data_IF_788214972923
#
_entry.id   IF_788214972923
#
_cell.length_a   1.000
_cell.length_b   1.000
_cell.length_c   1.000
_cell.angle_alpha   90.00
_cell.angle_beta   90.00
_cell.angle_gamma   90.00
#
_symmetry.space_group_name_H-M   'P 1'
#
loop_
_entity.id
_entity.type
_entity.pdbx_description
1 polymer ?
#
# COMPACT_ATOMS: atom_id res chain seq x y z
N UNK A 1 8.40 -10.91 51.05
CA UNK A 1 8.92 -9.45 50.59
C UNK A 1 7.83 -9.59 49.49
N UNK A 2 7.18 -8.95 48.76
CA UNK A 2 6.36 -8.62 47.35
C UNK A 2 7.48 -7.38 46.37
N UNK A 3 8.02 -8.26 45.71
CA UNK A 3 8.65 -7.14 44.58
C UNK A 3 7.40 -6.06 43.37
N UNK A 4 7.38 -5.44 43.83
CA UNK A 4 6.88 -4.64 43.41
C UNK A 4 7.39 -3.73 41.99
N UNK A 5 6.62 -4.67 40.53
CA UNK A 5 6.61 -4.85 39.45
C UNK A 5 5.89 -2.94 38.82
N UNK A 6 6.82 -2.18 38.64
CA UNK A 6 6.09 -0.92 38.17
C UNK A 6 6.93 -1.56 36.39
N UNK A 7 5.53 -1.54 36.10
CA UNK A 7 5.10 -1.50 34.76
C UNK A 7 5.53 0.24 33.76
N UNK A 8 6.35 0.34 33.21
CA UNK A 8 6.69 1.58 32.39
C UNK A 8 5.33 2.17 31.34
N UNK A 9 4.26 2.25 31.33
CA UNK A 9 3.24 2.24 29.90
C UNK A 9 4.21 3.30 28.99
N UNK A 10 4.57 3.09 27.55
CA UNK A 10 4.86 3.66 26.77
C UNK A 10 3.58 4.08 26.01
N UNK A 11 3.62 5.19 26.33
CA UNK A 11 2.19 5.97 25.07
C UNK A 11 3.04 6.07 23.60
N UNK A 12 2.84 5.29 22.60
CA UNK A 12 3.10 5.16 21.35
C UNK A 12 2.19 6.27 21.08
N UNK A 13 1.81 7.00 20.41
CA UNK A 13 0.77 7.83 19.46
C UNK A 13 1.32 7.34 18.27
N UNK A 14 0.45 7.14 16.93
CA UNK A 14 0.25 7.33 16.19
C UNK A 14 -0.57 7.97 15.09
N UNK A 15 -0.11 8.95 14.33
CA UNK A 15 -0.77 10.20 13.65
C UNK A 15 -1.29 9.52 12.10
N UNK A 16 -2.54 9.25 11.90
CA UNK A 16 -3.19 8.99 10.79
C UNK A 16 -3.47 10.13 10.11
N UNK A 17 -2.94 11.02 8.76
CA UNK A 17 -3.57 11.98 8.12
C UNK A 17 -4.63 11.48 6.84
N UNK A 18 -5.67 11.60 7.14
CA UNK A 18 -6.49 11.44 5.66
C UNK A 18 -7.47 12.62 5.44
N UNK A 19 -7.21 12.54 3.94
CA UNK A 19 -8.29 13.43 3.20
C UNK A 19 -9.55 12.61 2.74
N UNK A 20 -10.82 12.33 3.09
CA UNK A 20 -12.15 11.83 2.93
C UNK A 20 -12.22 12.00 1.48
N UNK A 21 -12.10 13.49 0.61
CA UNK A 21 -12.21 14.02 -1.07
C UNK A 21 -10.98 14.05 -2.07
N UNK A 22 -9.88 13.41 -1.48
CA UNK A 22 -8.92 12.93 -2.22
C UNK A 22 -8.96 11.76 -2.99
N UNK A 23 -9.46 12.18 -4.36
CA UNK A 23 -9.39 10.83 -5.46
C UNK A 23 -8.07 10.83 -6.65
N UNK A 24 -7.54 10.53 -5.75
CA UNK A 24 -6.32 9.89 -6.94
C UNK A 24 -6.28 9.15 -7.73
N UNK A 25 -5.80 8.72 -9.06
CA UNK A 25 -6.33 7.99 -10.06
C UNK A 25 -4.94 6.45 -9.38
N UNK A 26 -5.92 5.46 -9.00
CA UNK A 26 -5.14 4.11 -8.75
C UNK A 26 -4.91 3.32 -9.97
N UNK A 27 -3.93 2.84 -9.86
CA UNK A 27 -3.27 1.96 -11.10
C UNK A 27 -3.38 0.50 -10.66
N UNK A 28 -4.42 0.16 -11.39
CA UNK A 28 -5.75 -1.42 -11.34
C UNK A 28 -4.85 -2.02 -11.88
N UNK A 29 -4.89 -3.77 -11.79
CA UNK A 29 -4.44 -4.84 -12.40
C UNK A 29 -5.89 -5.24 -12.95
N UNK A 30 -5.53 -5.71 -14.71
CA UNK A 30 -6.81 -5.55 -15.68
C UNK A 30 -6.54 -7.11 -15.62
N UNK A 31 -7.78 -7.50 -16.93
CA UNK A 31 -7.40 -9.20 -16.76
C UNK A 31 -6.73 -9.76 -17.78
N UNK A 32 -6.33 -9.25 -18.22
CA UNK A 32 -5.22 -9.37 -19.49
C UNK A 32 -3.55 -9.15 -18.52
N UNK A 33 -3.33 -8.82 -17.49
CA UNK A 33 -2.33 -8.49 -16.48
C UNK A 33 -1.45 -7.36 -16.78
N UNK A 34 -2.50 -5.96 -17.46
CA UNK A 34 -2.19 -4.98 -17.75
C UNK A 34 -2.33 -4.01 -16.37
N UNK A 35 -1.67 -3.31 -16.21
CA UNK A 35 -1.72 -2.03 -14.89
C UNK A 35 -2.57 -0.81 -15.78
N UNK A 36 -3.76 0.00 -15.05
CA UNK A 36 -3.85 0.99 -15.86
C UNK A 36 -4.12 2.08 -14.71
N UNK A 37 -4.48 3.66 -14.97
CA UNK A 37 -5.20 4.27 -13.58
C UNK A 37 -6.72 4.29 -13.89
N UNK A 38 -7.40 3.91 -12.78
CA UNK A 38 -8.60 4.26 -12.28
C UNK A 38 -8.80 4.93 -11.39
N UNK A 39 -10.00 6.17 -11.84
CA UNK A 39 -10.65 7.05 -10.57
C UNK A 39 -11.39 6.60 -9.93
N UNK A 40 -11.78 7.05 -9.00
CA UNK A 40 -12.95 6.69 -8.00
C UNK A 40 -12.64 5.90 -7.17
N UNK A 41 -11.41 6.61 -6.70
CA UNK A 41 -11.31 5.50 -5.05
C UNK A 41 -11.99 5.90 -4.17
N UNK A 42 -12.96 4.62 -3.53
CA UNK A 42 -14.03 4.83 -2.42
C UNK A 42 -12.58 5.19 -1.01
N UNK A 43 -13.24 6.51 -0.60
CA UNK A 43 -12.69 7.05 0.93
C UNK A 43 -12.55 5.77 1.67
N UNK A 44 -12.88 5.14 2.17
CA UNK A 44 -12.80 3.95 3.04
C UNK A 44 -11.74 2.96 2.25
N UNK A 45 -11.25 3.01 1.64
CA UNK A 45 -10.10 2.16 0.95
C UNK A 45 -8.60 3.11 1.17
N UNK A 46 -8.89 4.53 0.61
CA UNK A 46 -8.20 5.25 1.12
C UNK A 46 -7.68 5.23 2.72
N UNK A 47 -8.66 5.45 3.53
CA UNK A 47 -8.60 5.30 5.29
C UNK A 47 -7.85 4.34 5.24
N UNK A 48 -7.96 2.51 4.82
CA UNK A 48 -7.74 1.56 4.79
C UNK A 48 -6.50 1.65 4.68
N UNK A 49 -5.76 1.95 3.81
CA UNK A 49 -4.60 2.17 3.55
C UNK A 49 -3.89 2.95 4.52
N UNK A 50 -4.19 4.49 5.42
CA UNK A 50 -3.59 4.79 6.30
C UNK A 50 -2.91 3.75 7.42
N UNK A 51 -4.50 3.71 7.23
CA UNK A 51 -4.32 2.50 8.95
C UNK A 51 -3.14 1.27 8.77
N UNK A 52 -3.61 0.60 7.71
CA UNK A 52 -2.28 -0.55 7.61
C UNK A 52 -0.79 -0.17 7.85
N UNK A 53 -0.18 1.29 7.02
CA UNK A 53 0.43 1.94 7.48
C UNK A 53 0.81 2.56 9.00
N UNK A 54 0.21 2.75 9.82
CA UNK A 54 0.12 2.78 11.07
C UNK A 54 -0.35 1.90 12.41
N UNK A 55 -0.66 0.43 11.36
CA UNK A 55 -0.65 -1.10 12.03
C UNK A 55 1.06 -1.13 11.94
N UNK A 56 1.54 -0.99 10.76
CA UNK A 56 3.04 -1.55 10.42
C UNK A 56 3.90 -0.70 11.79
N UNK A 57 3.34 0.19 11.54
CA UNK A 57 4.01 0.99 12.57
C UNK A 57 4.01 0.59 14.19
N UNK A 58 3.13 0.22 14.69
CA UNK A 58 2.95 0.00 16.12
C UNK A 58 3.69 -1.30 16.13
N UNK A 59 3.24 -2.23 14.89
CA UNK A 59 3.83 -2.94 15.03
C UNK A 59 5.97 -3.24 14.95
N UNK A 60 5.93 -2.48 14.61
CA UNK A 60 7.65 -1.94 14.37
C UNK A 60 7.98 -2.49 13.15
N UNK A 61 7.39 -2.95 11.89
CA UNK A 61 7.70 -3.78 10.95
C UNK A 61 7.91 -2.52 9.43
N UNK A 62 7.69 -1.15 9.90
CA UNK A 62 8.24 -0.23 8.96
C UNK A 62 9.29 -0.66 7.70
N UNK A 63 9.22 -0.88 6.27
CA UNK A 63 10.37 -0.50 5.82
C UNK A 63 10.50 0.75 4.73
N UNK A 64 11.27 1.60 5.12
CA UNK A 64 11.67 2.73 4.32
C UNK A 64 12.66 2.50 3.15
N UNK A 65 13.34 1.84 2.99
CA UNK A 65 14.02 1.26 2.00
C UNK A 65 13.29 1.60 0.40
N UNK A 66 13.65 2.24 -0.39
CA UNK A 66 13.71 2.07 -1.80
C UNK A 66 13.61 0.82 -2.43
N UNK A 67 12.93 0.41 -3.12
CA UNK A 67 12.64 -0.50 -3.71
C UNK A 67 12.49 -0.31 -5.40
N UNK A 68 12.39 -1.17 -6.20
CA UNK A 68 12.55 -0.99 -7.71
C UNK A 68 11.85 -1.77 -8.30
N UNK A 69 10.63 -2.03 -9.15
CA UNK A 69 10.16 -3.06 -9.22
C UNK A 69 9.26 -2.61 -11.22
N UNK A 70 9.01 -4.20 -12.20
CA UNK A 70 8.24 -3.55 -13.18
C UNK A 70 7.44 -4.52 -13.51
N UNK A 71 6.73 -3.65 -14.00
CA UNK A 71 5.13 -4.02 -14.60
C UNK A 71 4.58 -3.99 -16.02
N UNK A 72 3.33 -3.75 -16.35
CA UNK A 72 2.74 -3.95 -17.52
C UNK A 72 2.00 -3.23 -17.81
N UNK A 73 2.51 -2.20 -18.69
CA UNK A 73 1.37 -0.92 -18.77
C UNK A 73 0.23 -1.13 -19.95
N UNK A 74 -0.98 0.00 -20.11
CA UNK A 74 -2.12 -0.49 -21.06
C UNK A 74 -1.77 -0.67 -22.25
N UNK A 75 -0.67 -0.53 -23.01
CA UNK A 75 -0.27 -0.14 -24.20
C UNK A 75 0.72 -2.03 -23.96
N UNK A 76 1.45 -2.30 -23.11
CA UNK A 76 1.97 -3.78 -23.07
C UNK A 76 3.29 -3.14 -23.19
N UNK A 77 3.63 -2.40 -22.80
CA UNK A 77 5.05 -1.63 -22.97
C UNK A 77 5.34 -2.07 -21.23
N UNK A 78 6.56 -2.06 -21.03
CA UNK A 78 7.47 -2.57 -19.69
C UNK A 78 7.31 -1.22 -19.21
N UNK A 79 7.04 -1.06 -17.62
CA UNK A 79 6.87 0.52 -16.99
C UNK A 79 8.12 -0.42 -15.79
N UNK A 80 8.72 1.28 -15.08
CA UNK A 80 9.64 0.42 -13.92
C UNK A 80 9.29 1.58 -13.04
N UNK A 81 8.91 1.23 -11.66
CA UNK A 81 8.64 2.12 -10.54
C UNK A 81 9.46 1.67 -9.11
N UNK A 82 9.68 3.12 -8.67
CA UNK A 82 10.58 2.94 -7.55
C UNK A 82 9.69 3.59 -6.27
N UNK A 83 9.48 2.93 -5.15
CA UNK A 83 9.04 3.85 -4.23
C UNK A 83 9.74 2.82 -2.78
N UNK A 84 9.07 3.59 -1.50
CA UNK A 84 9.36 3.13 -0.58
C UNK A 84 8.26 1.36 -0.52
N UNK A 85 9.43 0.16 0.41
CA UNK A 85 9.04 -1.12 0.37
C UNK A 85 7.56 -1.28 1.29
N UNK A 86 7.18 -0.04 2.28
CA UNK A 86 6.46 0.04 2.84
C UNK A 86 5.25 0.54 2.25
N UNK A 87 5.11 0.99 0.78
CA UNK A 87 4.24 1.37 0.18
C UNK A 87 3.54 -0.20 -0.76
N UNK A 88 4.69 -0.65 -1.11
CA UNK A 88 4.30 -1.61 -1.93
C UNK A 88 3.64 -3.41 -0.92
N UNK A 89 4.58 -3.13 0.31
CA UNK A 89 4.16 -4.33 1.73
C UNK A 89 2.48 -3.26 1.60
N UNK A 90 1.61 -2.27 1.79
CA UNK A 90 0.99 -2.03 2.49
C UNK A 90 -0.03 -1.88 0.84
N UNK A 91 0.42 -2.16 0.49
CA UNK A 91 -0.73 -1.95 -1.58
C UNK A 91 -1.04 -3.67 -1.30
N UNK A 92 0.52 -4.63 -1.02
CA UNK A 92 0.36 -5.77 -1.40
C UNK A 92 0.34 -6.17 -2.43
N UNK A 93 1.32 -5.73 -3.30
CA UNK A 93 2.04 -6.10 -4.67
C UNK A 93 2.51 -7.31 -4.41
N UNK A 94 2.91 -8.28 -5.93
CA UNK A 94 3.25 -9.60 -5.64
C UNK A 94 4.78 -9.07 -5.16
N UNK A 95 5.08 -9.80 -4.01
CA UNK A 95 6.79 -10.26 -3.63
C UNK A 95 6.41 -8.87 -2.60
N UNK A 96 5.66 -8.45 -2.27
CA UNK A 96 5.04 -7.52 -0.96
C UNK A 96 4.18 -7.73 -0.46
N UNK A 97 3.89 -9.07 -0.19
CA UNK A 97 3.00 -9.67 0.75
C UNK A 97 3.14 -9.03 2.49
N UNK A 98 2.13 -8.58 3.46
CA UNK A 98 1.80 -8.49 4.65
C UNK A 98 0.38 -9.67 4.97
N UNK A 99 0.01 -9.25 6.09
CA UNK A 99 -1.03 -9.95 6.98
C UNK A 99 -2.46 -9.24 6.47
N UNK A 100 -2.41 -8.02 6.44
CA UNK A 100 -3.26 -7.32 5.84
C UNK A 100 -2.94 -6.30 4.97
N UNK A 101 -3.16 -5.99 3.91
CA UNK A 101 -2.77 -5.04 2.48
C UNK A 101 -4.46 -4.23 1.97
N UNK A 102 -3.93 -3.36 1.32
CA UNK A 102 -5.06 -2.32 0.71
C UNK A 102 -5.73 -3.43 -0.35
N UNK A 103 -4.76 -4.42 -0.92
CA UNK A 103 -5.29 -5.59 -2.05
C UNK A 103 -6.67 -6.48 -0.99
N UNK A 104 -6.43 -6.63 -0.06
CA UNK A 104 -7.60 -7.51 0.79
C UNK A 104 -8.81 -6.31 1.22
N UNK A 105 -8.43 -5.14 1.39
CA UNK A 105 -9.71 -4.35 1.41
C UNK A 105 -10.39 -4.42 0.12
N UNK A 106 -9.66 -4.09 -0.67
CA UNK A 106 -9.87 -4.49 -2.11
C UNK A 106 -10.98 -5.01 -2.73
N UNK A 107 -10.33 -6.75 -3.04
CA UNK A 107 -11.25 -8.19 -2.83
C UNK A 107 -11.97 -8.04 -2.16
N UNK A 108 -12.01 -7.89 -0.21
CA UNK A 108 -13.33 -7.87 0.28
C UNK A 108 -14.63 -6.90 -0.39
N UNK A 109 -14.32 -5.31 -0.98
CA UNK A 109 -15.04 -4.88 -1.35
C UNK A 109 -15.34 -5.12 -2.58
N UNK A 110 -14.96 -6.44 -3.70
CA UNK A 110 -15.54 -6.50 -5.01
C UNK A 110 -14.88 -5.12 -6.06
N UNK A 111 -13.95 -4.89 -5.55
CA UNK A 111 -12.78 -3.97 -6.27
C UNK A 111 -11.92 -4.63 -7.08
N UNK A 112 -11.27 -3.83 -8.63
CA UNK A 112 -10.09 -4.25 -8.93
C UNK A 112 -8.90 -3.74 -8.10
N UNK A 113 -7.71 -4.86 -8.04
CA UNK A 113 -6.55 -4.74 -6.85
C UNK A 113 -6.01 -3.85 -7.59
N UNK A 114 -4.86 -3.29 -6.55
CA UNK A 114 -3.92 -2.33 -6.94
C UNK A 114 -3.18 -2.85 -7.59
N UNK A 115 -2.32 -2.58 -9.23
CA UNK A 115 -1.09 -3.45 -9.55
C UNK A 115 0.49 -2.74 -9.64
N UNK A 116 0.50 -1.59 -8.85
CA UNK A 116 1.39 -0.58 -9.33
C UNK A 116 1.13 0.71 -8.27
N UNK A 117 1.96 1.35 -7.98
CA UNK A 117 1.99 2.14 -6.85
C UNK A 117 1.78 3.61 -7.32
N UNK A 118 2.19 3.50 -8.25
CA UNK A 118 2.44 4.88 -9.32
C UNK A 118 2.57 4.59 -11.28
N UNK A 119 2.56 5.71 -11.76
CA UNK A 119 2.37 5.54 -12.98
C UNK A 119 4.11 4.74 -13.69
N UNK A 120 4.84 4.75 -12.82
CA UNK A 120 6.25 4.30 -13.91
C UNK A 120 6.73 5.08 -14.46
N UNK A 121 7.76 4.48 -15.28
CA UNK A 121 8.33 4.91 -16.56
C UNK A 121 8.41 4.07 -17.57
N UNK A 122 7.95 4.42 -18.82
CA UNK A 122 8.60 3.58 -19.47
C UNK A 122 9.70 3.04 -20.06
N UNK A 123 10.25 1.78 -20.04
CA UNK A 123 11.82 1.38 -20.45
C UNK A 123 11.56 1.02 -21.67
N UNK A 124 12.67 0.96 -22.14
CA UNK A 124 13.04 -0.32 -23.23
C UNK A 124 13.14 -1.47 -22.76
N UNK A 125 12.90 -2.35 -23.90
CA UNK A 125 13.33 -3.74 -23.62
C UNK A 125 14.86 -4.38 -23.27
#
# INVERSE_FOLDING_TARGET
>A
MMKSFSFLWIDLSIKVLFNPEADPAIMTRQPNGSVKPEKGRPAYIGLGHELIHALREVLGSMEKEEETRYFIGPRGERRRETAEREEFETVGLPGFEWDITENDLRREHGRKERGAYGYGEEVDQ
#
